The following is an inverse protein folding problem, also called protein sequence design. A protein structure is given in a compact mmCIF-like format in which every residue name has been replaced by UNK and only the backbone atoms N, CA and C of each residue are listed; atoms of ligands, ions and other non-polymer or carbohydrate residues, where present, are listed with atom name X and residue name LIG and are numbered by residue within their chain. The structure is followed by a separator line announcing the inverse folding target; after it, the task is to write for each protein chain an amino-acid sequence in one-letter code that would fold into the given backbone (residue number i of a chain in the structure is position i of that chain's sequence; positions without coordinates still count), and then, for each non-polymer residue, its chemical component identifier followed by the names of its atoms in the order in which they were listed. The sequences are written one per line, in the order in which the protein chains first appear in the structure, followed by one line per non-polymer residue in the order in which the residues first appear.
data_IF_867996598738
#
_entry.id   IF_867996598738
#
_cell.length_a   1.000
_cell.length_b   1.000
_cell.length_c   1.000
_cell.angle_alpha   90.00
_cell.angle_beta   90.00
_cell.angle_gamma   90.00
#
_symmetry.space_group_name_H-M   'P 1'
#
loop_
_entity.id
_entity.type
_entity.pdbx_description
1 polymer ?
#
# COMPACT_ATOMS: atom_id res chain seq x y z
N UNK A 1 -4.63 -31.80 1.13
CA UNK A 1 -4.37 -30.60 0.67
C UNK A 1 -4.87 -29.90 -0.65
N UNK A 2 -5.92 -29.02 0.10
CA UNK A 2 -6.71 -27.82 -0.74
C UNK A 2 -4.89 -26.76 -1.54
N UNK A 3 -4.71 -27.24 -2.58
CA UNK A 3 -4.11 -26.43 -3.38
C UNK A 3 -5.13 -24.95 -3.48
N UNK A 4 -5.06 -24.06 -2.76
CA UNK A 4 -5.91 -23.10 -3.01
C UNK A 4 -5.28 -22.06 -3.82
N UNK A 5 -6.01 -22.31 -5.15
CA UNK A 5 -6.04 -21.36 -6.43
C UNK A 5 -5.47 -19.73 -5.82
N UNK A 6 -3.91 -19.26 -6.79
CA UNK A 6 -3.75 -17.85 -6.87
C UNK A 6 -5.12 -17.05 -6.83
N UNK A 7 -5.33 -16.04 -5.57
CA UNK A 7 -6.12 -15.09 -5.42
C UNK A 7 -5.76 -13.64 -6.57
N UNK A 8 -6.94 -13.23 -6.63
CA UNK A 8 -6.68 -12.12 -7.27
C UNK A 8 -6.01 -10.66 -6.66
N UNK A 9 -6.28 -11.18 -5.03
CA UNK A 9 -5.45 -10.40 -3.92
C UNK A 9 -4.22 -10.61 -3.83
N UNK A 10 -3.70 -11.65 -4.24
CA UNK A 10 -2.33 -12.00 -4.45
C UNK A 10 -1.91 -11.40 -5.59
N UNK A 11 -2.43 -11.48 -7.07
CA UNK A 11 -1.84 -10.79 -7.95
C UNK A 11 -1.98 -9.39 -8.20
N UNK A 12 -2.60 -8.62 -7.28
CA UNK A 12 -2.26 -7.16 -6.79
C UNK A 12 -1.43 -6.90 -5.61
N UNK A 13 -1.08 -7.65 -4.56
CA UNK A 13 -0.16 -7.67 -4.13
C UNK A 13 1.29 -7.82 -4.59
N UNK A 14 1.39 -8.49 -6.11
CA UNK A 14 2.47 -8.39 -6.60
C UNK A 14 2.62 -7.21 -7.67
N UNK A 15 1.62 -6.55 -7.75
CA UNK A 15 1.81 -5.72 -9.02
C UNK A 15 2.02 -4.07 -7.49
N UNK A 16 2.04 -4.65 -6.25
CA UNK A 16 1.74 -3.43 -5.37
C UNK A 16 3.27 -3.13 -5.13
N UNK A 17 4.03 -4.60 -5.25
CA UNK A 17 5.29 -4.84 -4.44
C UNK A 17 4.83 -5.00 -2.56
N UNK A 18 4.01 -6.18 -2.30
CA UNK A 18 3.17 -6.08 -1.05
C UNK A 18 3.07 -7.69 -0.86
N UNK A 19 3.39 -8.36 -1.75
CA UNK A 19 3.13 -9.77 -1.84
C UNK A 19 4.40 -10.39 -0.85
N UNK A 20 4.11 -10.96 0.16
CA UNK A 20 5.17 -11.54 1.44
C UNK A 20 6.02 -12.84 0.36
N UNK A 21 7.38 -12.58 0.92
CA UNK A 21 8.60 -13.31 -0.05
C UNK A 21 8.48 -15.02 0.09
N UNK A 22 7.67 -15.34 0.69
CA UNK A 22 7.16 -16.82 0.48
C UNK A 22 5.95 -17.48 -0.18
N UNK A 23 5.02 -16.65 -0.19
CA UNK A 23 4.56 -16.59 -1.28
C UNK A 23 4.80 -16.03 -2.95
N UNK A 24 5.92 -15.71 -3.29
CA UNK A 24 6.40 -15.10 -4.65
C UNK A 24 6.60 -16.36 -5.89
N UNK A 25 7.26 -17.51 -5.21
CA UNK A 25 7.30 -18.67 -5.97
C UNK A 25 6.13 -19.26 -6.38
N UNK A 26 4.93 -19.18 -5.54
CA UNK A 26 3.95 -19.83 -6.03
C UNK A 26 3.49 -18.98 -7.33
N UNK A 27 3.47 -17.70 -6.79
CA UNK A 27 2.32 -16.66 -7.78
C UNK A 27 3.11 -16.40 -9.24
N UNK A 28 4.53 -16.81 -9.20
CA UNK A 28 5.48 -16.78 -10.49
C UNK A 28 5.38 -17.88 -11.21
N UNK A 29 4.87 -19.05 -10.56
CA UNK A 29 4.67 -20.23 -10.87
C UNK A 29 3.31 -20.58 -11.88
N UNK A 30 2.60 -19.38 -11.28
CA UNK A 30 0.89 -19.53 -11.67
C UNK A 30 0.94 -18.33 -12.89
N UNK A 31 2.00 -17.51 -12.51
CA UNK A 31 1.75 -16.22 -13.79
C UNK A 31 2.84 -17.18 -15.14
N UNK A 32 3.58 -17.77 -15.17
CA UNK A 32 4.19 -18.54 -15.90
C UNK A 32 2.89 -19.66 -16.66
N UNK A 33 2.42 -20.31 -16.38
CA UNK A 33 1.19 -20.88 -16.72
C UNK A 33 0.35 -19.99 -17.35
N UNK A 34 -0.22 -18.68 -16.57
CA UNK A 34 -1.64 -17.86 -16.91
C UNK A 34 -0.67 -16.62 -17.68
N UNK A 35 -0.54 -16.65 -19.03
CA UNK A 35 -0.05 -15.39 -19.33
C UNK A 35 -1.34 -13.99 -19.70
N UNK A 36 -2.40 -14.47 -19.84
CA UNK A 36 -3.57 -13.36 -19.50
C UNK A 36 -3.40 -12.55 -17.93
N UNK A 37 -3.18 -13.14 -16.96
CA UNK A 37 -3.35 -12.66 -15.47
C UNK A 37 -1.73 -12.13 -15.33
N UNK A 38 -0.75 -12.33 -15.78
CA UNK A 38 0.56 -11.82 -15.88
C UNK A 38 1.19 -10.24 -16.78
N UNK A 39 0.03 -10.51 -18.13
CA UNK A 39 -0.63 -8.95 -18.66
C UNK A 39 -1.05 -8.59 -17.84
N UNK A 40 -2.40 -8.75 -16.96
CA UNK A 40 -3.28 -8.12 -15.84
C UNK A 40 -2.23 -7.38 -14.95
N UNK A 41 -1.12 -8.18 -14.31
CA UNK A 41 -0.64 -7.42 -13.51
C UNK A 41 0.59 -6.33 -14.11
N UNK A 42 1.05 -6.70 -15.33
CA UNK A 42 1.95 -5.80 -15.88
C UNK A 42 1.23 -4.43 -16.15
N UNK A 43 0.03 -4.34 -16.58
CA UNK A 43 -0.97 -3.05 -16.89
C UNK A 43 -1.16 -2.19 -15.43
N UNK A 44 -1.31 -2.89 -14.54
CA UNK A 44 -1.07 -2.67 -13.04
C UNK A 44 0.08 -2.54 -12.55
N UNK A 45 1.34 -2.38 -12.79
CA UNK A 45 2.15 -2.50 -12.70
C UNK A 45 2.94 -0.62 -13.23
N UNK A 46 2.22 -0.76 -14.55
CA UNK A 46 2.43 0.01 -15.25
C UNK A 46 1.66 1.74 -14.97
N UNK A 47 -0.08 1.36 -13.77
CA UNK A 47 -0.38 2.14 -13.69
C UNK A 47 0.03 2.55 -12.37
N UNK A 48 0.14 1.91 -11.50
CA UNK A 48 1.25 2.41 -10.51
C UNK A 48 2.38 2.98 -10.21
N UNK A 49 3.23 2.76 -11.77
CA UNK A 49 4.42 3.52 -11.83
C UNK A 49 4.15 5.24 -12.68
N UNK A 50 2.64 5.22 -13.27
CA UNK A 50 2.08 6.53 -13.25
C UNK A 50 1.74 6.99 -12.52
N UNK A 51 0.98 6.81 -11.35
CA UNK A 51 0.73 7.05 -10.36
C UNK A 51 2.12 7.87 -9.86
N UNK A 52 2.62 7.04 -9.38
CA UNK A 52 3.96 7.75 -8.56
C UNK A 52 4.58 9.26 -9.65
N UNK A 53 4.84 8.30 -11.26
CA UNK A 53 5.45 9.40 -11.55
C UNK A 53 4.71 11.11 -11.66
N UNK A 54 3.44 10.95 -11.68
CA UNK A 54 2.63 12.17 -11.22
C UNK A 54 2.50 13.22 -9.76
N UNK A 55 2.66 11.75 -8.92
CA UNK A 55 2.66 12.65 -7.29
C UNK A 55 4.37 12.31 -6.28
N UNK A 56 4.98 11.53 -7.19
CA UNK A 56 6.71 11.80 -6.57
C UNK A 56 6.93 13.00 -6.55
N UNK A 57 6.90 14.28 -7.59
CA UNK A 57 7.33 15.80 -7.05
C UNK A 57 6.70 16.46 -6.00
N UNK A 58 5.03 15.61 -5.12
CA UNK A 58 4.69 16.32 -3.76
C UNK A 58 5.53 15.80 -3.11
N UNK A 59 6.60 14.72 -3.06
CA UNK A 59 7.23 14.37 -1.87
C UNK A 59 7.97 15.32 -1.53
N UNK A 60 8.66 16.31 -2.44
CA UNK A 60 9.89 17.31 -2.39
C UNK A 60 9.43 18.75 -2.54
N UNK A 61 7.81 19.15 -1.70
CA UNK A 61 7.37 19.99 -1.70
C UNK A 61 7.36 20.64 -0.02
N UNK A 62 7.43 21.35 0.11
CA UNK A 62 7.02 21.94 1.92
C UNK A 62 5.63 21.52 2.19
N UNK A 63 5.98 20.45 3.42
CA UNK A 63 4.66 20.21 4.30
C UNK A 63 3.89 21.74 4.31
N UNK A 64 2.49 22.00 4.43
CA UNK A 64 1.95 23.29 4.37
C UNK A 64 1.95 22.85 6.01
N UNK A 65 1.89 24.37 6.78
CA UNK A 65 2.38 24.17 8.41
C UNK A 65 0.61 23.95 9.11
N UNK A 66 -0.62 24.10 8.28
CA UNK A 66 -1.77 23.56 9.36
C UNK A 66 -1.88 22.48 8.66
N UNK A 67 -1.35 21.29 7.66
CA UNK A 67 -0.96 19.92 8.31
C UNK A 67 -0.05 19.65 9.09
N UNK A 68 1.36 20.41 9.55
CA UNK A 68 1.97 20.00 10.33
C UNK A 68 0.98 19.67 11.93
N UNK A 69 0.55 21.43 11.66
CA UNK A 69 -0.37 21.52 13.29
C UNK A 69 -1.18 20.44 13.49
N UNK A 70 -1.84 19.79 12.44
CA UNK A 70 -2.68 18.85 12.58
C UNK A 70 -2.50 17.65 12.84
N UNK A 71 -1.29 17.53 12.12
CA UNK A 71 -0.83 16.51 12.86
C UNK A 71 0.18 16.18 13.74
N UNK A 72 0.44 16.91 14.85
CA UNK A 72 1.28 17.13 15.81
C UNK A 72 0.32 16.41 17.16
N UNK A 73 0.90 15.31 17.88
CA UNK A 73 0.05 14.49 18.86
C UNK A 73 -0.46 15.62 19.77
N UNK A 74 -1.56 15.04 20.25
CA UNK A 74 -2.10 15.81 21.61
C UNK A 74 -1.41 15.95 22.81
N UNK A 75 -0.16 16.77 22.72
CA UNK A 75 0.58 17.00 23.59
C UNK A 75 0.85 18.39 23.90
N UNK A 76 0.01 19.89 23.94
CA UNK A 76 0.09 20.69 24.08
C UNK A 76 -1.23 21.57 24.27
N UNK A 77 -2.73 20.67 24.56
CA UNK A 77 -3.83 21.30 24.50
C UNK A 77 -4.40 20.16 26.45
N UNK A 78 -3.94 21.25 27.30
CA UNK A 78 -4.35 20.46 28.63
C UNK A 78 -5.53 20.25 28.47
N UNK A 79 -6.34 20.21 27.37
CA UNK A 79 -8.07 20.09 27.67
C UNK A 79 -8.50 18.84 27.79
N UNK A 80 -7.84 17.85 28.46
CA UNK A 80 -8.33 16.16 28.29
C UNK A 80 -7.87 15.65 29.77
N UNK A 81 -7.70 16.65 30.83
CA UNK A 81 -7.06 15.78 32.21
C UNK A 81 -9.04 15.54 32.53
N UNK A 82 -9.79 14.58 32.44
CA UNK A 82 -10.89 14.20 33.02
C UNK A 82 -10.13 14.01 34.39
N UNK A 83 -11.24 14.81 35.65
CA UNK A 83 -11.09 14.08 37.03
C UNK A 83 -11.58 12.94 37.39
N UNK A 84 -10.35 12.22 37.74
CA UNK A 84 -11.23 10.78 38.39
C UNK A 84 -12.91 11.20 39.66
N UNK A 85 -13.94 11.04 39.29
CA UNK A 85 -15.06 11.34 40.00
C UNK A 85 -14.21 10.35 41.83
N UNK A 86 -14.27 11.22 42.82
CA UNK A 86 -14.60 10.80 44.22
C UNK A 86 -15.39 10.20 44.44
#
# INVERSE_FOLDING_TARGET
MTTQAISEAQLHALADSVLPEGERAAVDAYLHAHPQDAARVAAWREQNRQLRALFDPVLDDTVPLPLLQAASPPAANGAWRRPAMQ
#
